data_IF_294204661518
#
_entry.id   IF_294204661518
#
_cell.length_a   1.000
_cell.length_b   1.000
_cell.length_c   1.000
_cell.angle_alpha   90.00
_cell.angle_beta   90.00
_cell.angle_gamma   90.00
#
_symmetry.space_group_name_H-M   'P 1'
#
loop_
_entity.id
_entity.type
_entity.pdbx_description
1 polymer ?
#
# COMPACT_ATOMS: atom_id res chain seq x y z
N UNK A 1 22.38 49.16 14.96
CA UNK A 1 21.38 48.66 13.94
C UNK A 1 20.07 48.45 14.93
N UNK A 2 18.98 48.49 14.89
CA UNK A 2 17.77 48.70 15.35
C UNK A 2 17.01 46.93 15.83
N UNK A 3 16.86 46.95 17.04
CA UNK A 3 16.92 45.19 17.38
C UNK A 3 15.33 44.67 16.16
N UNK A 4 14.74 45.32 15.82
CA UNK A 4 13.97 45.38 14.79
C UNK A 4 14.40 45.06 13.47
N UNK A 5 15.43 45.59 12.85
CA UNK A 5 15.83 45.17 11.42
C UNK A 5 16.59 43.96 11.51
N UNK A 6 17.43 43.59 12.65
CA UNK A 6 18.29 42.17 12.70
C UNK A 6 17.20 41.15 12.72
N UNK A 7 16.13 41.60 13.79
CA UNK A 7 15.07 40.40 13.57
C UNK A 7 14.04 40.49 12.33
N UNK A 8 13.99 41.49 11.19
CA UNK A 8 13.86 41.71 9.66
C UNK A 8 14.35 40.59 9.21
N UNK A 9 16.06 41.01 9.29
CA UNK A 9 17.17 40.16 8.43
C UNK A 9 16.88 38.50 8.61
N UNK A 10 16.81 38.08 10.10
CA UNK A 10 16.99 36.80 10.49
C UNK A 10 15.86 36.12 9.53
N UNK A 11 14.58 36.87 10.13
CA UNK A 11 13.07 36.17 9.30
C UNK A 11 13.46 35.94 7.77
N UNK A 12 14.11 36.70 7.16
CA UNK A 12 14.38 37.10 5.91
C UNK A 12 15.24 36.11 6.05
N UNK A 13 16.54 35.43 6.24
CA UNK A 13 17.47 34.12 6.03
C UNK A 13 16.34 32.99 6.52
N UNK A 14 15.83 32.74 7.36
CA UNK A 14 14.37 31.60 7.63
C UNK A 14 13.75 31.76 6.49
N UNK A 15 13.04 32.44 5.72
CA UNK A 15 12.40 31.89 5.25
C UNK A 15 12.70 31.78 3.99
N UNK A 16 14.24 32.41 3.51
CA UNK A 16 14.45 31.35 2.32
C UNK A 16 15.33 30.23 2.66
N UNK A 17 15.65 29.68 3.32
CA UNK A 17 15.81 28.84 3.88
C UNK A 17 14.91 27.53 4.04
N UNK A 18 13.69 27.82 4.04
CA UNK A 18 12.28 27.03 4.78
C UNK A 18 11.94 26.63 3.50
N UNK A 19 12.32 27.18 2.46
CA UNK A 19 11.99 26.92 1.16
C UNK A 19 12.79 25.66 0.17
N UNK A 20 13.98 25.31 0.34
CA UNK A 20 14.56 23.98 -0.01
C UNK A 20 14.03 23.07 0.73
N UNK A 21 14.30 23.29 2.17
CA UNK A 21 13.82 22.68 2.99
C UNK A 21 12.40 21.68 3.02
N UNK A 22 11.41 23.18 2.91
CA UNK A 22 10.04 22.03 2.42
C UNK A 22 9.96 21.03 0.75
N UNK A 23 10.85 21.62 -0.09
CA UNK A 23 10.98 20.79 -1.01
C UNK A 23 11.69 19.59 -0.83
N UNK A 24 12.74 19.44 0.11
CA UNK A 24 13.67 18.15 0.29
C UNK A 24 12.41 17.63 1.31
N UNK A 25 11.79 18.36 2.20
CA UNK A 25 10.89 17.54 3.19
C UNK A 25 9.42 17.15 2.64
N UNK A 26 9.11 17.40 0.92
CA UNK A 26 8.41 16.78 0.31
C UNK A 26 8.60 15.54 -0.32
N UNK A 27 10.32 15.42 -1.17
CA UNK A 27 10.87 14.76 -1.91
C UNK A 27 10.81 13.16 -0.50
N UNK A 28 11.40 13.38 1.05
CA UNK A 28 10.81 11.95 1.43
C UNK A 28 9.68 11.99 1.84
N UNK A 29 8.35 12.66 1.51
CA UNK A 29 7.04 12.12 2.06
C UNK A 29 6.91 12.63 3.30
N UNK A 30 7.94 13.76 3.64
CA UNK A 30 7.38 13.64 5.98
C UNK A 30 6.01 14.76 5.45
N UNK A 31 5.69 15.46 4.81
CA UNK A 31 4.19 15.69 4.85
C UNK A 31 3.41 14.64 4.64
N UNK A 32 3.75 13.28 4.35
CA UNK A 32 2.67 12.58 3.79
C UNK A 32 2.13 11.81 4.71
N UNK A 33 0.78 11.88 5.08
CA UNK A 33 0.07 10.66 6.01
C UNK A 33 0.58 8.89 6.09
N UNK A 34 1.32 8.58 5.41
CA UNK A 34 1.44 7.43 5.46
C UNK A 34 3.24 7.11 4.84
N UNK A 35 3.39 5.50 5.12
CA UNK A 35 4.24 5.20 4.68
C UNK A 35 4.94 3.91 4.04
N UNK A 36 5.51 3.67 3.06
CA UNK A 36 6.06 2.36 2.52
C UNK A 36 6.52 1.34 3.67
N UNK A 37 6.36 0.11 3.20
CA UNK A 37 6.75 -0.71 4.55
C UNK A 37 8.19 -1.23 4.21
N UNK A 38 8.87 -0.39 3.16
CA UNK A 38 10.40 -1.33 2.67
C UNK A 38 11.20 -1.23 3.88
N UNK A 39 11.26 -1.02 5.32
CA UNK A 39 12.07 -1.64 6.25
C UNK A 39 10.89 -2.67 7.13
N UNK A 40 9.92 -2.54 6.96
CA UNK A 40 8.88 -4.11 7.56
C UNK A 40 9.00 -5.42 6.90
N UNK A 41 9.19 -6.24 7.57
CA UNK A 41 8.61 -7.42 7.15
C UNK A 41 6.97 -7.22 7.14
N UNK A 42 6.11 -8.17 6.22
CA UNK A 42 4.63 -8.85 6.18
C UNK A 42 4.32 -9.91 6.92
N UNK A 43 3.09 -9.76 7.39
CA UNK A 43 2.88 -11.15 8.06
C UNK A 43 1.33 -11.05 8.30
N UNK A 44 0.67 -12.37 8.27
CA UNK A 44 -0.85 -12.55 8.68
C UNK A 44 -1.23 -12.83 10.01
N UNK A 45 -1.99 -12.60 10.76
CA UNK A 45 -2.79 -13.59 11.81
C UNK A 45 -2.96 -14.41 11.58
N UNK A 46 -3.15 -15.49 12.42
CA UNK A 46 -4.00 -16.56 12.23
C UNK A 46 -3.88 -17.31 13.84
N UNK A 47 -5.31 -17.72 14.12
CA UNK A 47 -5.22 -18.40 15.29
C UNK A 47 -4.04 -17.72 16.52
N UNK A 48 -3.80 -16.33 16.45
CA UNK A 48 -3.15 -15.79 17.51
C UNK A 48 -1.46 -16.15 17.07
N UNK A 49 -1.30 -16.49 16.06
CA UNK A 49 -0.07 -16.90 15.29
C UNK A 49 0.59 -16.11 14.16
N UNK A 50 1.68 -15.55 13.82
CA UNK A 50 2.06 -14.90 12.84
C UNK A 50 2.64 -15.35 11.75
N UNK A 51 2.33 -15.74 10.83
CA UNK A 51 3.17 -16.37 9.35
C UNK A 51 3.29 -15.01 8.27
N UNK A 52 4.78 -15.55 7.78
CA UNK A 52 4.64 -14.90 6.52
C UNK A 52 4.15 -15.04 5.81
N UNK A 53 3.88 -14.14 4.66
CA UNK A 53 2.94 -13.53 3.69
C UNK A 53 3.39 -13.45 2.21
N UNK A 54 4.92 -14.01 2.23
CA UNK A 54 5.28 -14.15 0.98
C UNK A 54 4.64 -15.46 -0.40
N UNK A 55 4.88 -14.71 -1.80
CA UNK A 55 5.26 -13.51 -1.97
C UNK A 55 4.77 -12.33 -1.68
N UNK A 56 3.66 -11.60 -0.92
CA UNK A 56 3.01 -10.38 -0.81
C UNK A 56 4.75 -9.46 -0.47
N UNK A 57 5.33 -8.13 -1.35
CA UNK A 57 6.52 -7.80 -0.74
C UNK A 57 5.76 -6.59 0.14
N UNK A 58 7.05 -6.28 1.17
CA UNK A 58 6.50 -5.13 1.84
C UNK A 58 6.90 -3.71 1.22
N UNK A 59 7.91 -3.69 0.30
CA UNK A 59 8.05 -2.48 -0.51
C UNK A 59 7.13 -1.82 -1.31
N UNK A 60 6.03 -2.69 -1.68
CA UNK A 60 4.97 -2.41 -2.57
C UNK A 60 3.95 -2.53 -1.54
N UNK A 61 3.52 -2.40 -0.34
CA UNK A 61 2.92 -2.40 0.62
C UNK A 61 3.04 -0.53 1.27
N UNK A 62 1.77 0.18 1.80
CA UNK A 62 2.12 0.99 2.51
C UNK A 62 0.98 0.93 3.53
N UNK A 63 1.10 1.82 4.76
CA UNK A 63 0.04 2.12 5.59
C UNK A 63 -0.07 3.67 6.28
N UNK A 64 -0.91 4.25 6.72
CA UNK A 64 -1.02 5.33 7.72
C UNK A 64 -0.02 5.09 8.84
N UNK A 65 0.79 6.48 8.58
CA UNK A 65 1.76 6.73 10.02
C UNK A 65 0.93 6.63 11.09
N UNK A 66 0.05 7.35 11.54
CA UNK A 66 -0.74 7.43 12.63
C UNK A 66 -2.51 6.70 12.61
N UNK A 67 -2.62 6.85 14.10
CA UNK A 67 -3.85 6.12 14.16
C UNK A 67 -4.20 4.87 14.86
N UNK A 68 -5.56 4.50 15.34
CA UNK A 68 -5.45 2.79 15.58
C UNK A 68 -6.19 1.84 14.63
N UNK A 69 -6.84 2.89 13.79
CA UNK A 69 -7.56 2.19 12.40
C UNK A 69 -6.48 2.51 10.91
N UNK A 70 -5.36 2.36 11.29
CA UNK A 70 -4.32 2.41 9.88
C UNK A 70 -5.15 1.64 8.73
N UNK A 71 -5.09 2.64 7.70
CA UNK A 71 -5.28 2.10 6.84
C UNK A 71 -4.47 1.23 5.87
N UNK A 72 -4.01 0.14 5.05
CA UNK A 72 -3.40 -0.77 4.85
C UNK A 72 -3.75 -0.51 3.09
N UNK A 73 -2.35 -0.22 2.37
CA UNK A 73 -2.20 0.57 0.72
C UNK A 73 -1.25 -0.68 -0.11
N UNK A 74 -1.85 -1.03 -1.35
CA UNK A 74 -0.94 -1.98 -1.82
C UNK A 74 -0.56 -1.25 -3.18
N UNK A 75 0.26 -1.49 -3.77
CA UNK A 75 0.71 -0.83 -5.23
C UNK A 75 -0.85 -1.69 -6.31
N UNK A 76 -1.08 -1.02 -6.84
CA UNK A 76 -1.96 -1.31 -7.94
C UNK A 76 -1.89 -2.33 -9.11
N UNK A 77 -0.68 -1.60 -9.61
CA UNK A 77 -0.29 -2.46 -10.68
C UNK A 77 0.52 -3.73 -10.64
N UNK A 78 0.41 -4.31 -9.86
CA UNK A 78 1.21 -5.39 -9.20
C UNK A 78 0.11 -6.64 -9.02
N UNK A 79 0.80 -8.17 -9.92
CA UNK A 79 0.24 -9.34 -10.18
C UNK A 79 -0.14 -9.85 -8.77
N UNK A 80 0.73 -9.86 -7.72
CA UNK A 80 1.01 -10.06 -6.43
C UNK A 80 -0.04 -9.93 -5.38
N UNK A 81 -1.03 -8.75 -5.72
CA UNK A 81 -1.98 -7.95 -5.14
C UNK A 81 -3.22 -9.27 -5.08
N UNK A 82 -3.25 -10.17 -5.69
CA UNK A 82 -4.16 -11.35 -5.99
C UNK A 82 -3.74 -12.62 -4.35
N UNK A 83 -2.43 -12.18 -3.68
CA UNK A 83 -2.41 -12.94 -2.66
C UNK A 83 -3.60 -12.38 -1.47
N UNK A 84 -3.49 -11.06 -1.41
CA UNK A 84 -4.02 -10.11 -0.32
C UNK A 84 -6.05 -11.01 -0.48
N UNK A 85 -6.48 -11.12 -1.41
CA UNK A 85 -7.83 -11.10 -1.86
C UNK A 85 -7.58 -12.93 -0.97
N UNK A 86 -6.35 -13.95 -1.74
CA UNK A 86 -6.43 -15.31 -0.75
C UNK A 86 -6.18 -15.42 0.43
N UNK A 87 -5.53 -14.47 1.30
CA UNK A 87 -5.90 -13.99 2.56
C UNK A 87 -6.88 -13.73 3.09
N UNK A 88 -7.57 -12.67 2.19
CA UNK A 88 -8.86 -12.41 2.67
C UNK A 88 -10.23 -13.80 2.51
N UNK A 89 -10.16 -14.49 1.98
CA UNK A 89 -10.75 -15.61 1.70
C UNK A 89 -10.51 -16.94 2.71
N UNK A 90 -9.26 -16.88 3.36
CA UNK A 90 -8.58 -18.02 4.05
C UNK A 90 -8.02 -19.32 2.82
N UNK A 91 -7.62 -18.51 1.52
CA UNK A 91 -7.31 -19.62 0.61
C UNK A 91 -5.89 -19.63 0.87
N UNK A 92 -5.21 -20.62 1.97
CA UNK A 92 -4.01 -20.93 2.33
C UNK A 92 -4.13 -22.17 3.36
N UNK A 93 -2.54 -22.69 3.86
CA UNK A 93 -2.44 -22.62 4.60
C UNK A 93 -1.25 -22.81 5.43
N UNK A 94 -1.20 -22.46 6.88
CA UNK A 94 0.35 -22.12 7.70
C UNK A 94 0.80 -23.23 7.53
N UNK A 95 2.25 -23.26 7.15
CA UNK A 95 3.39 -24.04 6.98
C UNK A 95 4.14 -23.91 8.07
N UNK A 96 4.47 -24.86 9.30
CA UNK A 96 5.36 -24.31 10.05
C UNK A 96 6.86 -23.79 9.91
N UNK A 97 7.58 -23.49 10.84
CA UNK A 97 9.02 -23.22 10.13
C UNK A 97 9.75 -22.15 11.42
N UNK A 98 10.50 -22.45 11.88
CA UNK A 98 11.82 -22.22 12.54
C UNK A 98 12.99 -20.98 11.93
N UNK A 99 12.49 -20.71 10.69
CA UNK A 99 13.66 -19.92 10.44
C UNK A 99 13.81 -18.61 10.61
N UNK A 100 12.45 -18.25 11.05
CA UNK A 100 12.53 -17.02 11.50
C UNK A 100 11.78 -16.42 13.17
N UNK A 101 12.41 -16.67 13.91
CA UNK A 101 12.25 -16.29 15.31
C UNK A 101 11.21 -15.27 15.49
N UNK A 102 10.57 -14.44 14.81
CA UNK A 102 9.15 -13.52 14.80
C UNK A 102 8.12 -14.04 14.58
N UNK A 103 7.98 -14.93 13.61
CA UNK A 103 6.93 -16.07 12.92
C UNK A 103 6.74 -16.98 13.23
N UNK A 104 5.91 -17.68 13.05
CA UNK A 104 5.17 -19.44 13.45
C UNK A 104 5.70 -19.87 12.37
N UNK A 105 6.08 -19.37 10.88
CA UNK A 105 5.98 -19.99 9.97
C UNK A 105 5.95 -18.82 8.64
N UNK A 106 5.34 -19.25 7.65
CA UNK A 106 5.17 -19.39 6.12
C UNK A 106 3.47 -19.31 6.23
N UNK A 107 2.98 -18.71 5.55
CA UNK A 107 1.63 -19.21 4.40
C UNK A 107 1.75 -19.90 3.13
N UNK A 108 1.45 -20.66 2.70
CA UNK A 108 1.20 -21.52 1.55
C UNK A 108 -0.16 -21.19 0.90
N UNK A 109 -0.03 -20.77 -0.64
CA UNK A 109 -1.14 -20.36 -0.96
C UNK A 109 -1.66 -21.12 -1.83
N UNK A 110 -2.77 -21.45 -1.67
CA UNK A 110 -3.99 -22.41 -1.94
C UNK A 110 -4.90 -21.79 -3.58
N UNK A 111 -4.84 -20.63 -3.85
CA UNK A 111 -6.11 -20.10 -4.52
C UNK A 111 -5.20 -20.32 -5.90
N UNK A 112 -5.74 -19.69 -7.00
CA UNK A 112 -5.26 -19.28 -8.50
C UNK A 112 -4.65 -17.88 -8.55
N UNK A 113 -3.44 -18.06 -9.30
CA UNK A 113 -2.75 -17.01 -9.06
C UNK A 113 -3.62 -15.46 -9.82
N UNK A 114 -4.38 -15.29 -10.76
CA UNK A 114 -5.20 -14.36 -11.35
C UNK A 114 -6.78 -15.00 -10.53
N UNK A 115 -7.35 -15.71 -10.42
CA UNK A 115 -8.97 -15.22 -9.79
C UNK A 115 -9.04 -14.27 -9.35
N UNK A 116 -8.86 -13.56 -8.81
CA UNK A 116 -9.24 -11.89 -8.19
C UNK A 116 -8.82 -11.05 -9.21
N UNK A 117 -7.33 -10.92 -9.40
CA UNK A 117 -7.16 -9.82 -10.36
C UNK A 117 -6.40 -10.14 -11.13
N UNK A 118 -7.06 -9.54 -12.38
CA UNK A 118 -6.84 -9.67 -14.02
C UNK A 118 -6.55 -8.93 -14.74
N UNK A 119 -5.41 -8.39 -14.97
CA UNK A 119 -5.03 -7.51 -16.23
C UNK A 119 -5.74 -7.63 -17.71
N UNK A 120 -6.35 -6.55 -18.22
CA UNK A 120 -7.16 -6.64 -19.30
C UNK A 120 -6.45 -5.75 -20.24
N UNK A 121 -6.27 -5.78 -21.39
CA UNK A 121 -5.89 -4.89 -22.54
C UNK A 121 -7.54 -4.52 -22.99
N UNK A 122 -7.81 -2.89 -23.26
CA UNK A 122 -9.09 -2.77 -23.48
C UNK A 122 -8.06 -1.83 -24.80
N UNK A 123 -8.57 -2.42 -26.11
CA UNK A 123 -8.62 -1.45 -27.51
C UNK A 123 -9.30 -0.06 -27.09
N UNK A 124 -8.99 1.05 -27.33
CA UNK A 124 -9.88 2.17 -28.14
C UNK A 124 -10.25 1.97 -29.13
N UNK A 125 -9.16 1.48 -30.26
CA UNK A 125 -9.17 1.02 -31.33
C UNK A 125 -8.65 0.53 -32.17
N UNK A 126 -8.46 -0.42 -33.38
CA UNK A 126 -7.05 -1.00 -34.14
C UNK A 126 -5.95 -1.16 -34.16
N UNK A 127 -5.51 0.32 -32.95
CA UNK A 127 -3.70 0.29 -32.99
C UNK A 127 -3.69 0.61 -31.60
N UNK A 128 -4.60 1.05 -30.80
CA UNK A 128 -4.68 1.90 -29.35
C UNK A 128 -5.50 0.71 -28.84
N UNK A 129 -4.53 0.47 -27.61
CA UNK A 129 -5.08 0.19 -26.49
C UNK A 129 -4.24 0.21 -25.26
N UNK A 130 -4.71 0.66 -23.91
CA UNK A 130 -4.54 0.59 -22.50
C UNK A 130 -4.94 -1.03 -21.71
N UNK A 131 -4.04 -0.47 -21.14
CA UNK A 131 -3.77 -1.77 -20.08
C UNK A 131 -4.70 -1.46 -18.38
N UNK A 132 -5.65 -1.78 -18.56
CA UNK A 132 -6.58 -1.92 -17.24
C UNK A 132 -6.38 -3.13 -16.20
N UNK A 133 -6.75 -3.22 -14.95
CA UNK A 133 -6.77 -3.90 -14.08
C UNK A 133 -8.17 -4.14 -13.38
N UNK A 134 -8.55 -5.56 -13.21
CA UNK A 134 -10.22 -5.79 -12.98
C UNK A 134 -10.18 -6.53 -11.59
N UNK A 135 -10.76 -6.05 -10.58
CA UNK A 135 -10.69 -6.91 -9.54
C UNK A 135 -12.44 -7.36 -9.11
N UNK A 136 -12.17 -8.74 -8.53
CA UNK A 136 -13.10 -9.71 -8.73
C UNK A 136 -13.26 -10.07 -7.00
N UNK A 137 -14.68 -10.63 -6.45
CA UNK A 137 -14.79 -11.94 -5.24
C UNK A 137 -14.43 -13.03 -5.71
N UNK A 138 -14.84 -13.20 -4.29
CA UNK A 138 -15.13 -14.82 -5.08
C UNK A 138 -15.81 -15.87 -5.00
N UNK A 139 -16.72 -14.58 -6.04
CA UNK A 139 -18.05 -15.27 -6.72
C UNK A 139 -17.38 -14.90 -8.60
N UNK A 140 -16.77 -14.87 -8.94
CA UNK A 140 -16.03 -14.18 -10.08
C UNK A 140 -16.49 -12.73 -10.51
N UNK A 141 -17.29 -12.34 -9.65
CA UNK A 141 -18.59 -10.90 -9.86
C UNK A 141 -17.21 -9.54 -9.94
N UNK A 142 -17.09 -8.93 -10.89
CA UNK A 142 -16.23 -7.55 -10.77
C UNK A 142 -16.88 -6.94 -9.62
N UNK A 143 -15.83 -6.23 -8.65
CA UNK A 143 -16.25 -5.10 -7.45
C UNK A 143 -15.21 -3.95 -7.85
N UNK A 144 -14.14 -3.83 -8.51
CA UNK A 144 -13.72 -2.58 -8.78
C UNK A 144 -12.97 -2.60 -10.21
N UNK A 145 -12.63 -1.55 -10.80
CA UNK A 145 -11.75 -1.61 -11.86
C UNK A 145 -10.59 -0.11 -11.85
N UNK A 146 -9.31 -0.68 -12.00
CA UNK A 146 -8.62 0.77 -12.18
C UNK A 146 -7.73 0.78 -13.46
N UNK A 147 -7.97 2.03 -13.78
CA UNK A 147 -7.44 2.55 -15.47
C UNK A 147 -6.10 3.70 -14.85
N UNK A 148 -5.20 2.80 -15.12
CA UNK A 148 -4.08 3.91 -15.07
C UNK A 148 -3.80 5.43 -15.07
N UNK A 149 -4.74 4.94 -16.92
CA UNK A 149 -4.56 6.35 -17.46
C UNK A 149 -5.67 7.43 -17.26
N UNK A 150 -6.69 6.81 -16.66
CA UNK A 150 -8.22 7.88 -15.83
C UNK A 150 -7.41 8.45 -15.22
N UNK A 151 -8.09 9.56 -14.29
CA UNK A 151 -8.35 10.66 -12.87
C UNK A 151 -8.16 9.42 -11.80
N UNK A 152 -7.05 9.34 -10.84
CA UNK A 152 -7.17 8.36 -9.90
C UNK A 152 -8.45 8.93 -9.12
N UNK A 153 -9.10 7.44 -8.82
CA UNK A 153 -10.17 7.47 -8.07
C UNK A 153 -9.76 7.27 -6.40
N UNK A 154 -9.95 8.85 -6.17
CA UNK A 154 -9.88 8.78 -4.57
C UNK A 154 -10.05 8.40 -3.48
N UNK A 155 -11.50 7.53 -3.74
CA UNK A 155 -12.13 6.31 -3.18
C UNK A 155 -11.55 5.17 -2.68
N UNK A 156 -11.13 4.97 -3.30
CA UNK A 156 -10.70 3.58 -3.31
C UNK A 156 -8.67 3.52 -3.51
N UNK A 157 -7.84 4.76 -3.70
CA UNK A 157 -6.86 4.74 -4.66
C UNK A 157 -5.82 5.91 -3.56
N UNK A 158 -4.96 6.06 -3.76
CA UNK A 158 -3.68 6.96 -3.62
C UNK A 158 -2.41 6.88 -4.04
N UNK A 159 -2.19 8.20 -4.54
CA UNK A 159 -0.91 7.96 -4.76
C UNK A 159 0.32 8.13 -3.28
N UNK A 160 1.28 7.32 -3.73
CA UNK A 160 2.20 7.18 -2.16
C UNK A 160 3.62 7.73 -2.55
N UNK A 161 4.54 8.73 -2.08
CA UNK A 161 5.50 8.57 -2.10
C UNK A 161 6.27 7.84 -1.69
N UNK A 162 7.14 6.95 -2.37
CA UNK A 162 8.39 5.85 -1.93
C UNK A 162 9.32 6.85 -1.15
N UNK A 163 9.25 7.01 -0.48
CA UNK A 163 10.92 8.22 0.67
C UNK A 163 12.11 6.97 0.17
N UNK A 164 12.79 7.76 -0.28
CA UNK A 164 14.58 7.68 -0.66
C UNK A 164 14.31 6.48 -1.63
N UNK A 165 13.74 6.44 -2.46
CA UNK A 165 13.73 5.95 -3.81
C UNK A 165 13.32 7.26 -5.58
N UNK A 166 13.95 6.90 -6.18
CA UNK A 166 14.20 8.23 -7.06
C UNK A 166 13.93 7.32 -8.03
N UNK A 167 12.85 7.67 -9.38
CA UNK A 167 12.96 7.27 -11.02
C UNK A 167 14.13 8.18 -11.50
N UNK A 168 14.64 7.81 -12.38
CA UNK A 168 15.95 8.11 -13.74
C UNK A 168 14.57 8.49 -15.15
N UNK A 169 14.20 9.38 -15.49
CA UNK A 169 13.82 9.85 -16.59
C UNK A 169 14.02 10.73 -17.55
N UNK A 170 14.31 10.63 -18.67
CA UNK A 170 14.92 11.42 -19.44
C UNK A 170 15.64 12.56 -19.08
N UNK A 171 16.96 12.36 -18.04
CA UNK A 171 17.73 12.93 -17.23
C UNK A 171 17.87 13.67 -16.38
N UNK A 172 16.44 13.23 -15.93
CA UNK A 172 15.90 13.75 -14.73
C UNK A 172 16.16 13.43 -13.53
N UNK A 173 16.08 13.24 -12.01
CA UNK A 173 16.07 12.39 -10.77
C UNK A 173 14.48 12.93 -10.20
N UNK A 174 13.17 12.22 -10.20
CA UNK A 174 12.28 12.61 -9.45
C UNK A 174 11.40 11.87 -8.64
N UNK A 175 11.26 12.21 -7.58
CA UNK A 175 10.44 11.08 -6.71
C UNK A 175 9.54 9.69 -7.37
N UNK A 176 9.93 9.01 -6.51
CA UNK A 176 8.91 7.48 -7.03
C UNK A 176 7.58 7.64 -6.27
N UNK A 177 6.49 8.43 -7.24
CA UNK A 177 5.15 8.14 -7.11
C UNK A 177 4.05 7.45 -7.44
N UNK A 178 4.12 6.60 -6.68
CA UNK A 178 3.48 5.08 -6.99
C UNK A 178 1.69 5.04 -6.93
N UNK A 179 0.69 4.55 -7.50
CA UNK A 179 -0.58 4.86 -7.02
C UNK A 179 -0.92 3.01 -6.47
N UNK A 180 -1.55 3.19 -5.59
CA UNK A 180 -1.93 2.10 -3.98
C UNK A 180 -3.24 2.40 -4.30
N UNK A 181 -4.01 0.89 -4.16
CA UNK A 181 -5.21 0.74 -3.53
C UNK A 181 -5.16 0.56 -2.17
N UNK A 182 -6.21 0.83 -1.84
CA UNK A 182 -6.54 0.79 0.15
C UNK A 182 -7.58 0.12 -0.14
N UNK A 183 -6.54 -1.38 0.43
CA UNK A 183 -6.85 -2.83 0.67
C UNK A 183 -7.91 -2.72 1.92
N UNK A 184 -7.87 -1.56 2.92
CA UNK A 184 -8.59 -2.26 3.86
C UNK A 184 -10.30 -1.42 3.78
N UNK A 185 -10.16 -0.48 3.07
CA UNK A 185 -11.78 0.63 2.71
C UNK A 185 -12.11 -0.42 1.76
N UNK A 186 -11.69 -1.15 0.22
CA UNK A 186 -11.85 -1.60 -0.81
C UNK A 186 -12.35 -3.25 0.00
N UNK A 187 -11.97 -3.94 0.86
CA UNK A 187 -12.70 -4.74 1.20
C UNK A 187 -13.30 -4.86 2.19
N UNK A 188 -13.60 -3.61 3.25
CA UNK A 188 -14.52 -3.21 3.55
C UNK A 188 -15.86 -3.26 3.05
N UNK A 189 -15.44 -2.53 2.09
CA UNK A 189 -16.91 -1.89 1.46
C UNK A 189 -17.37 -2.47 0.52
N UNK A 190 -16.27 -3.42 -0.34
CA UNK A 190 -17.10 -4.36 -1.15
C UNK A 190 -16.87 -6.14 -1.25
N UNK A 191 -15.71 -6.60 -0.28
CA UNK A 191 -16.02 -8.00 0.35
C UNK A 191 -16.91 -8.33 1.45
N UNK A 192 -17.15 -7.15 2.53
CA UNK A 192 -17.34 -6.89 4.24
C UNK A 192 -15.97 -7.47 4.83
N UNK A 193 -15.06 -7.44 4.25
CA UNK A 193 -13.81 -8.10 5.19
C UNK A 193 -12.91 -6.66 6.00
N UNK A 194 -12.86 -6.97 7.10
CA UNK A 194 -12.24 -5.83 8.05
C UNK A 194 -10.57 -6.22 7.74
N UNK A 195 -10.00 -5.20 7.43
CA UNK A 195 -8.67 -5.26 7.93
C UNK A 195 -7.81 -4.27 8.37
N UNK A 196 -7.34 -4.95 9.70
CA UNK A 196 -6.48 -4.42 10.80
C UNK A 196 -4.85 -4.67 10.35
N UNK A 197 -3.92 -3.88 11.29
CA UNK A 197 -2.78 -3.65 11.01
C UNK A 197 -2.16 -3.64 12.64
N UNK A 198 -1.30 -4.58 12.94
CA UNK A 198 -0.26 -4.23 14.19
C UNK A 198 0.88 -4.53 14.17
N UNK A 199 1.33 -3.06 14.35
CA UNK A 199 2.62 -2.75 14.15
C UNK A 199 3.75 -2.82 15.29
N UNK A 200 5.24 -4.01 14.90
CA UNK A 200 6.24 -4.16 15.63
C UNK A 200 7.06 -3.25 15.19
N UNK A 201 7.07 -2.04 15.93
CA UNK A 201 8.22 -1.09 15.58
C UNK A 201 9.90 -2.13 15.92
N UNK A 202 9.65 -2.40 16.85
CA UNK A 202 11.34 -3.30 17.38
C UNK A 202 11.69 -4.18 16.38
N UNK A 203 10.87 -5.38 16.51
CA UNK A 203 10.77 -6.45 15.20
C UNK A 203 10.71 -5.93 13.58
N UNK A 204 10.10 -4.78 13.45
CA UNK A 204 10.32 -4.63 11.97
C UNK A 204 9.38 -5.12 11.26
N UNK A 205 8.11 -5.52 12.31
CA UNK A 205 7.14 -6.95 11.85
C UNK A 205 5.89 -5.60 11.29
N UNK A 206 5.35 -5.85 10.26
CA UNK A 206 3.58 -5.48 10.27
C UNK A 206 3.04 -6.93 10.03
N UNK A 207 1.92 -7.11 10.90
CA UNK A 207 0.89 -8.23 11.05
C UNK A 207 -0.34 -7.52 10.38
N UNK A 208 -0.57 -7.94 9.44
CA UNK A 208 -2.32 -7.71 8.84
C UNK A 208 -2.94 -9.14 9.96
N UNK A 209 -4.50 -8.63 10.44
CA UNK A 209 -5.69 -9.14 10.85
C UNK A 209 -6.53 -9.43 9.71
N UNK A 210 -7.44 -10.08 9.58
CA UNK A 210 -8.39 -10.34 8.34
C UNK A 210 -9.69 -10.61 8.90
N UNK A 211 -11.14 -9.94 8.83
CA UNK A 211 -12.27 -10.94 9.19
C UNK A 211 -13.22 -10.15 8.80
N UNK A 212 -13.97 -11.73 8.84
CA UNK A 212 -15.43 -11.32 8.42
C UNK A 212 -15.92 -10.37 8.94
N UNK A 213 -15.98 -9.14 8.42
CA UNK A 213 -17.31 -8.27 9.19
C UNK A 213 -17.98 -8.39 9.67
N UNK A 214 -18.99 -8.49 10.70
CA UNK A 214 -20.35 -8.78 11.30
C UNK A 214 -21.71 -8.18 10.28
N UNK A 215 -21.79 -7.45 9.18
CA UNK A 215 -22.62 -6.73 9.00
C UNK A 215 -22.90 -6.71 7.57
N UNK A 216 -22.19 -8.33 7.08
CA UNK A 216 -22.71 -8.42 5.95
C UNK A 216 -23.62 -9.70 5.80
N UNK A 217 -25.32 -9.57 5.19
CA UNK A 217 -25.95 -10.42 5.48
C UNK A 217 -25.97 -11.11 4.04
N UNK A 218 -26.31 -12.00 3.90
CA UNK A 218 -26.16 -12.87 2.75
C UNK A 218 -27.20 -12.67 1.85
#
# INVERSE_FOLDING_TARGET
>A
MKKGAKLGIVLGIIAVLLIPAYFIGRTFGLFQGEVVLTRYALAIEVDGRKYDVWPLISSFAAMDKRGEDRQFYYQAERSDINYLFQLAYKEFEPEPSDDNPYLAGKIQYGGERDKYVTEVRQYENARDSKQIYQFHDGKGRLIYTYDPEAPIDRDYMKEIIAAGMTRHTGGGQSEVIDPYINITKLFKDKLGILVKLDVDAEAKLVTLSMEQGKDVNP
#
